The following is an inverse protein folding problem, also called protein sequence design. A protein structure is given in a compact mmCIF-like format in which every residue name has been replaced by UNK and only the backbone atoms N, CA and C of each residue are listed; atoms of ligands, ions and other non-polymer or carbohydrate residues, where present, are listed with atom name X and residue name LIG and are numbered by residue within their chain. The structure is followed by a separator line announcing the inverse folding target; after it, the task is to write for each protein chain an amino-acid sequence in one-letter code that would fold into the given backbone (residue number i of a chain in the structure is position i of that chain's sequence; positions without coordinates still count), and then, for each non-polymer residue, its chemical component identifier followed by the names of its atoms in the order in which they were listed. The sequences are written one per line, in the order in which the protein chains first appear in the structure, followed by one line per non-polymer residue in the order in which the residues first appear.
data_IF_948976579340
#
_entry.id   IF_948976579340
#
_cell.length_a   1.000
_cell.length_b   1.000
_cell.length_c   1.000
_cell.angle_alpha   90.00
_cell.angle_beta   90.00
_cell.angle_gamma   90.00
#
_symmetry.space_group_name_H-M   'P 1'
#
loop_
_entity.id
_entity.type
_entity.pdbx_description
1 polymer ?
#
# COMPACT_ATOMS: atom_id res chain seq x y z
N UNK A 1 -6.46 13.98 9.53
CA UNK A 1 -8.05 14.49 9.93
C UNK A 1 -8.05 14.15 11.37
N UNK A 2 -8.41 15.28 12.22
CA UNK A 2 -8.77 15.03 13.56
C UNK A 2 -10.39 15.45 13.45
N UNK A 3 -10.90 14.26 14.01
CA UNK A 3 -12.18 14.34 14.46
C UNK A 3 -13.53 14.80 12.66
N UNK A 4 -12.94 14.07 11.96
CA UNK A 4 -13.62 14.75 10.61
C UNK A 4 -13.28 15.55 10.18
N UNK A 5 -12.96 16.72 10.50
CA UNK A 5 -12.38 18.19 10.04
C UNK A 5 -10.90 17.98 9.27
N UNK A 6 -11.18 18.73 7.77
CA UNK A 6 -10.16 18.36 6.97
C UNK A 6 -9.35 20.00 7.24
N UNK A 7 -8.43 19.55 7.14
CA UNK A 7 -7.34 20.99 7.57
C UNK A 7 -6.89 21.55 6.23
N UNK A 8 -6.69 22.19 5.93
CA UNK A 8 -5.93 23.08 4.40
C UNK A 8 -5.08 23.77 4.80
N UNK A 9 -4.75 24.56 4.07
CA UNK A 9 -4.26 25.91 3.79
C UNK A 9 -4.73 27.02 4.06
N UNK A 10 -4.57 27.90 5.13
CA UNK A 10 -5.74 28.88 5.17
C UNK A 10 -6.19 29.91 4.54
N UNK A 11 -4.98 29.60 2.95
CA UNK A 11 -5.36 30.63 1.93
C UNK A 11 -5.69 29.83 0.90
N UNK A 12 -6.52 28.71 0.84
CA UNK A 12 -7.58 28.15 0.16
C UNK A 12 -6.85 27.03 -0.88
N UNK A 13 -7.23 27.20 -2.33
CA UNK A 13 -7.01 26.50 -3.44
C UNK A 13 -6.07 27.88 -4.32
N UNK A 14 -5.88 27.72 -5.05
CA UNK A 14 -5.25 28.02 -6.87
C UNK A 14 -5.49 27.32 -7.62
N UNK A 15 -6.26 27.93 -8.77
CA UNK A 15 -6.10 27.71 -10.21
C UNK A 15 -5.09 28.42 -11.23
N UNK A 16 -4.44 27.54 -12.01
CA UNK A 16 -3.60 27.83 -12.87
C UNK A 16 -3.92 27.57 -14.51
N UNK A 17 -3.82 28.36 -15.38
CA UNK A 17 -4.34 27.85 -16.37
C UNK A 17 -3.15 26.83 -17.21
N UNK A 18 -3.34 25.75 -17.05
CA UNK A 18 -1.83 24.53 -17.12
C UNK A 18 -2.93 23.50 -17.25
N UNK A 19 -4.42 23.23 -17.78
CA UNK A 19 -5.47 21.88 -18.04
C UNK A 19 -4.28 21.46 -19.37
N UNK A 20 -4.13 20.40 -19.27
CA UNK A 20 -3.68 19.94 -20.72
C UNK A 20 -3.96 19.94 -21.76
N UNK A 21 -5.01 20.27 -22.40
CA UNK A 21 -6.15 20.85 -23.51
C UNK A 21 -5.39 22.10 -23.69
N UNK A 22 -5.63 23.41 -22.95
CA UNK A 22 -5.00 24.67 -22.51
C UNK A 22 -3.53 24.34 -23.08
N UNK A 23 -2.46 23.43 -22.11
CA UNK A 23 -0.85 23.53 -22.35
C UNK A 23 -0.64 22.81 -23.65
N UNK A 24 -1.84 21.77 -24.22
CA UNK A 24 -1.18 21.35 -25.42
C UNK A 24 -1.31 22.75 -27.08
N UNK A 25 -2.93 23.32 -26.66
CA UNK A 25 -3.14 24.51 -27.36
C UNK A 25 -2.03 25.56 -27.45
N UNK A 26 -1.27 26.00 -26.28
CA UNK A 26 -0.17 26.80 -26.04
C UNK A 26 1.08 26.37 -26.63
N UNK A 27 1.34 25.15 -26.55
CA UNK A 27 2.06 24.39 -27.21
C UNK A 27 2.30 24.51 -28.89
N UNK A 28 1.09 24.51 -29.02
CA UNK A 28 0.51 24.06 -30.84
C UNK A 28 0.68 25.33 -31.90
N UNK A 29 0.48 26.75 -30.75
CA UNK A 29 0.06 27.98 -31.26
C UNK A 29 1.06 28.25 -32.63
N UNK A 30 0.40 28.82 -33.74
CA UNK A 30 1.22 29.35 -35.16
C UNK A 30 2.63 29.81 -34.91
N UNK A 31 3.69 29.61 -35.83
CA UNK A 31 4.60 29.85 -36.41
C UNK A 31 5.71 29.43 -35.94
N UNK A 32 6.83 29.10 -36.56
CA UNK A 32 8.76 29.50 -36.47
C UNK A 32 8.74 29.15 -35.71
N UNK A 33 8.76 29.33 -34.37
CA UNK A 33 9.82 29.60 -33.37
C UNK A 33 9.28 28.38 -32.18
N UNK A 34 9.02 27.24 -32.17
CA UNK A 34 8.86 26.23 -31.71
C UNK A 34 9.64 26.07 -30.38
N UNK A 35 10.83 25.77 -29.96
CA UNK A 35 11.69 26.21 -29.28
C UNK A 35 11.65 27.47 -28.22
N UNK A 36 11.72 28.74 -28.81
CA UNK A 36 11.74 29.82 -28.23
C UNK A 36 10.71 30.20 -27.62
N UNK A 37 9.56 29.79 -27.63
CA UNK A 37 8.43 29.79 -26.82
C UNK A 37 7.91 28.79 -26.07
N UNK A 38 7.93 27.61 -26.31
CA UNK A 38 7.80 26.36 -25.20
C UNK A 38 9.27 27.01 -24.33
N UNK A 39 10.11 27.49 -24.31
CA UNK A 39 11.26 27.81 -23.40
C UNK A 39 10.44 29.03 -22.50
N UNK A 40 9.75 30.14 -23.01
CA UNK A 40 9.16 31.49 -22.46
C UNK A 40 7.95 30.45 -21.69
N UNK A 41 7.40 29.74 -22.28
CA UNK A 41 6.04 29.13 -21.61
C UNK A 41 6.73 28.23 -20.15
N UNK A 42 7.84 27.11 -19.93
CA UNK A 42 8.72 26.50 -19.34
C UNK A 42 9.14 27.70 -18.23
N UNK A 43 9.12 28.82 -18.54
CA UNK A 43 9.95 30.03 -17.31
C UNK A 43 8.63 30.63 -16.23
N UNK A 44 7.72 30.95 -17.52
CA UNK A 44 6.36 31.59 -17.03
C UNK A 44 5.61 30.66 -15.80
N UNK A 45 5.16 29.47 -16.47
CA UNK A 45 4.85 28.34 -15.43
C UNK A 45 5.69 28.11 -14.42
N UNK A 46 7.02 28.00 -14.62
CA UNK A 46 7.84 27.63 -13.23
C UNK A 46 7.56 28.94 -12.45
N UNK A 47 7.40 29.66 -12.61
CA UNK A 47 7.11 31.47 -11.67
C UNK A 47 5.80 31.29 -11.23
N UNK A 48 5.02 31.20 -11.79
CA UNK A 48 3.61 30.74 -11.56
C UNK A 48 3.46 29.31 -10.28
N UNK A 49 4.52 28.51 -10.50
CA UNK A 49 4.17 27.55 -9.56
C UNK A 49 5.83 27.85 -8.08
N UNK A 50 6.43 28.89 -8.30
CA UNK A 50 6.82 28.96 -7.03
C UNK A 50 6.22 30.10 -6.64
N UNK A 51 5.17 31.09 -7.29
CA UNK A 51 4.09 32.09 -6.64
C UNK A 51 3.51 31.14 -5.60
N UNK A 52 2.75 30.52 -6.71
CA UNK A 52 1.61 29.50 -6.16
C UNK A 52 1.60 28.48 -4.58
N UNK A 53 3.22 28.02 -4.71
CA UNK A 53 3.72 27.12 -3.44
C UNK A 53 3.91 28.14 -2.34
N UNK A 54 4.57 29.44 -2.39
CA UNK A 54 4.76 30.99 -1.56
C UNK A 54 3.15 31.21 -1.03
N UNK A 55 2.20 31.30 -1.76
CA UNK A 55 1.08 32.23 -1.55
C UNK A 55 -0.30 31.01 -0.47
N UNK A 56 0.23 30.00 -1.21
CA UNK A 56 -0.69 28.31 -0.51
C UNK A 56 -0.13 28.59 1.16
N UNK A 57 1.39 28.54 1.93
CA UNK A 57 1.48 29.09 2.68
C UNK A 57 1.66 27.83 3.02
N UNK A 58 2.08 26.87 2.96
CA UNK A 58 1.57 25.39 3.46
C UNK A 58 1.90 24.94 4.69
N UNK A 59 0.95 23.96 5.65
CA UNK A 59 1.24 24.21 6.81
C UNK A 59 2.12 23.08 6.71
N UNK A 60 3.03 22.83 8.47
CA UNK A 60 3.64 22.27 8.39
C UNK A 60 3.33 20.81 8.48
N UNK A 61 2.45 20.33 9.05
CA UNK A 61 1.77 18.77 9.09
C UNK A 61 1.73 18.24 7.50
N UNK A 62 1.68 18.90 5.98
CA UNK A 62 1.72 18.61 4.84
C UNK A 62 3.32 18.18 4.80
N UNK A 63 4.41 18.62 5.51
CA UNK A 63 5.68 18.59 4.81
C UNK A 63 6.09 17.40 5.90
N UNK A 64 7.52 16.56 5.45
CA UNK A 64 8.07 15.88 6.37
C UNK A 64 8.94 16.73 7.80
N UNK A 65 9.90 16.01 7.82
CA UNK A 65 10.98 16.53 8.83
C UNK A 65 11.99 17.50 8.23
N UNK A 66 11.98 17.25 6.82
CA UNK A 66 13.01 17.69 5.54
C UNK A 66 12.09 18.83 4.79
N UNK A 67 10.94 19.00 5.38
CA UNK A 67 10.20 20.42 4.72
C UNK A 67 9.75 19.81 2.94
N UNK A 68 9.78 18.49 2.85
CA UNK A 68 9.58 17.77 1.75
C UNK A 68 8.24 17.49 1.56
N UNK A 69 7.43 17.39 0.19
CA UNK A 69 5.82 17.01 -0.09
C UNK A 69 6.16 16.02 -0.92
N UNK A 70 4.73 15.19 -0.56
CA UNK A 70 3.97 13.96 -1.68
C UNK A 70 3.13 15.39 -2.35
N UNK A 71 2.92 14.57 -3.81
CA UNK A 71 2.06 15.38 -4.32
C UNK A 71 0.87 14.56 -5.05
N UNK A 72 0.04 14.83 -4.46
CA UNK A 72 -1.45 14.05 -5.11
C UNK A 72 -1.74 14.05 -6.20
N UNK A 73 -1.98 13.76 -7.32
CA UNK A 73 -2.82 14.06 -8.48
C UNK A 73 -4.01 13.19 -8.82
N UNK A 74 -4.70 14.62 -8.92
CA UNK A 74 -6.25 13.69 -9.76
C UNK A 74 -6.72 13.87 -11.44
N UNK A 75 -7.09 13.62 -11.93
CA UNK A 75 -7.70 13.98 -13.28
C UNK A 75 -7.20 13.00 -14.44
N UNK A 76 -7.88 13.10 -15.50
CA UNK A 76 -7.82 12.35 -16.66
C UNK A 76 -6.54 12.65 -17.61
N UNK A 77 -5.70 13.65 -17.94
CA UNK A 77 -4.34 13.27 -18.19
C UNK A 77 -3.49 12.81 -17.11
N UNK A 78 -3.17 12.98 -15.91
CA UNK A 78 -2.74 12.20 -14.84
C UNK A 78 -2.78 10.91 -14.87
N UNK A 79 -3.84 10.67 -14.74
CA UNK A 79 -4.41 8.84 -14.95
C UNK A 79 -3.55 8.25 -15.91
N UNK A 80 -3.99 8.69 -17.34
CA UNK A 80 -3.28 8.58 -18.23
C UNK A 80 -1.72 8.21 -18.31
N UNK A 81 -0.89 9.47 -17.53
CA UNK A 81 0.31 9.42 -17.47
C UNK A 81 0.93 8.45 -16.13
N UNK A 82 0.08 8.54 -15.15
CA UNK A 82 0.56 7.37 -14.37
C UNK A 82 0.17 5.38 -14.84
N UNK A 83 -0.92 5.36 -15.65
CA UNK A 83 -0.55 4.00 -16.09
C UNK A 83 0.23 3.91 -17.32
N UNK A 84 1.12 5.19 -17.79
CA UNK A 84 2.21 4.94 -18.83
C UNK A 84 3.84 4.65 -17.92
N UNK A 85 3.26 5.47 -16.52
CA UNK A 85 4.98 4.88 -15.74
C UNK A 85 4.06 3.75 -14.81
N UNK A 86 3.10 3.11 -14.82
CA UNK A 86 2.57 1.50 -14.84
C UNK A 86 3.38 0.89 -15.55
N UNK A 87 3.28 0.95 -16.90
CA UNK A 87 3.22 0.14 -18.19
C UNK A 87 4.95 0.38 -17.93
N UNK A 88 5.90 1.23 -17.63
CA UNK A 88 7.47 1.18 -17.48
C UNK A 88 8.16 0.88 -15.91
N UNK A 89 7.01 0.61 -15.33
CA UNK A 89 7.70 0.02 -13.79
C UNK A 89 8.48 -0.88 -13.43
N UNK A 90 9.15 -1.12 -12.83
CA UNK A 90 10.54 -2.55 -12.63
C UNK A 90 9.91 -3.69 -12.78
N UNK A 91 8.52 -3.93 -12.08
CA UNK A 91 7.69 -4.55 -12.39
C UNK A 91 6.86 -4.81 -13.35
N UNK A 92 6.73 -6.03 -14.33
CA UNK A 92 6.59 -5.94 -15.40
C UNK A 92 6.00 -7.11 -15.91
N UNK A 93 4.32 -7.24 -15.99
CA UNK A 93 3.30 -6.47 -16.31
C UNK A 93 2.79 -6.12 -14.89
N UNK A 94 2.88 -4.86 -14.78
CA UNK A 94 2.66 -3.96 -13.16
C UNK A 94 1.14 -4.67 -12.68
N UNK A 95 1.17 -5.55 -11.68
CA UNK A 95 0.22 -6.70 -11.08
C UNK A 95 -0.67 -5.73 -10.50
N UNK A 96 -0.81 -4.76 -10.37
CA UNK A 96 -2.33 -3.75 -9.79
C UNK A 96 -2.84 -2.59 -10.93
N UNK A 97 -3.58 -3.31 -11.74
CA UNK A 97 -4.46 -2.34 -13.21
C UNK A 97 -5.37 -1.42 -12.48
N UNK A 98 -4.94 -0.72 -11.04
CA UNK A 98 -6.02 -0.08 -10.79
C UNK A 98 -5.05 1.47 -10.87
N UNK A 99 -5.70 2.24 -10.91
CA UNK A 99 -4.63 3.77 -10.91
C UNK A 99 -4.62 4.60 -9.63
N UNK A 100 -5.87 4.39 -8.58
CA UNK A 100 -5.67 4.98 -7.30
C UNK A 100 -4.72 4.28 -6.58
N UNK A 101 -3.69 4.84 -5.92
CA UNK A 101 -3.18 4.09 -4.71
C UNK A 101 -1.63 3.74 -5.45
N UNK A 102 -1.89 4.21 -6.54
CA UNK A 102 0.17 4.20 -6.98
C UNK A 102 0.93 5.43 -6.83
N UNK A 103 1.92 5.15 -6.35
CA UNK A 103 2.73 5.69 -5.95
C UNK A 103 4.05 5.22 -6.84
N UNK A 104 4.80 6.75 -7.26
CA UNK A 104 5.61 6.84 -8.13
C UNK A 104 6.82 7.70 -7.27
N UNK A 105 8.05 6.94 -7.35
CA UNK A 105 9.26 8.23 -6.34
C UNK A 105 9.30 9.63 -7.95
N UNK A 106 10.30 10.58 -7.00
CA UNK A 106 10.82 11.69 -7.78
C UNK A 106 11.31 11.33 -8.91
N UNK A 107 12.35 10.12 -9.47
CA UNK A 107 12.85 9.63 -10.02
C UNK A 107 12.06 9.14 -11.83
N UNK A 108 11.20 8.07 -11.30
CA UNK A 108 10.17 7.68 -11.97
C UNK A 108 9.46 8.78 -12.89
N UNK A 109 8.88 9.38 -11.48
CA UNK A 109 7.99 10.84 -12.29
C UNK A 109 8.53 11.57 -13.24
N UNK A 110 9.75 11.75 -13.15
CA UNK A 110 10.49 12.38 -14.24
C UNK A 110 10.96 11.69 -14.88
N UNK A 111 10.73 10.92 -15.58
CA UNK A 111 11.14 10.04 -16.57
C UNK A 111 10.25 10.28 -17.77
N UNK A 112 9.95 11.68 -18.17
CA UNK A 112 9.24 11.78 -19.41
C UNK A 112 9.91 11.53 -20.59
N UNK A 113 10.98 11.59 -20.30
CA UNK A 113 12.12 11.00 -21.79
C UNK A 113 11.87 9.82 -21.91
N UNK A 114 11.81 8.60 -21.11
CA UNK A 114 10.89 7.19 -21.67
C UNK A 114 9.34 6.77 -22.16
N UNK A 115 8.33 7.85 -21.03
CA UNK A 115 7.29 7.91 -21.21
C UNK A 115 6.99 8.97 -22.52
N UNK A 116 7.46 9.53 -23.38
CA UNK A 116 7.37 9.83 -24.69
C UNK A 116 7.75 9.20 -25.73
N UNK A 117 8.75 8.84 -25.57
CA UNK A 117 9.48 7.47 -26.63
C UNK A 117 8.50 6.48 -26.52
N UNK A 118 7.66 5.86 -25.58
CA UNK A 118 7.14 4.90 -25.35
C UNK A 118 5.58 4.88 -26.30
N UNK A 119 5.13 6.64 -26.49
CA UNK A 119 4.03 6.85 -26.76
C UNK A 119 3.89 7.22 -27.87
N UNK A 120 5.37 7.44 -28.77
CA UNK A 120 5.92 7.41 -30.47
C UNK A 120 6.56 6.32 -30.69
N UNK A 121 6.76 5.21 -30.30
CA UNK A 121 6.87 3.79 -30.16
C UNK A 121 5.04 3.26 -30.34
N UNK A 122 4.35 3.57 -29.93
CA UNK A 122 3.28 2.54 -29.68
C UNK A 122 2.37 2.36 -30.70
N UNK A 123 2.73 1.68 -31.36
CA UNK A 123 1.38 0.49 -31.62
C UNK A 123 0.68 -0.51 -30.86
N UNK A 124 1.71 -0.37 -29.68
CA UNK A 124 1.23 -1.03 -28.65
C UNK A 124 0.34 -0.50 -27.78
N UNK A 125 -1.19 -1.14 -27.53
CA UNK A 125 -2.24 -0.49 -26.78
C UNK A 125 -1.76 -0.54 -25.21
N UNK A 126 -1.03 0.55 -24.78
CA UNK A 126 -1.06 0.42 -23.05
C UNK A 126 -2.13 1.07 -22.37
N UNK A 127 -2.57 -0.62 -21.37
CA UNK A 127 -3.74 -0.99 -20.63
C UNK A 127 -3.81 0.41 -19.82
N UNK A 128 -5.37 1.09 -19.58
CA UNK A 128 -5.66 2.26 -19.22
C UNK A 128 -5.38 3.60 -19.75
N UNK A 129 -4.49 3.53 -20.87
CA UNK A 129 -4.42 4.59 -21.79
C UNK A 129 -5.27 4.49 -22.99
N UNK A 130 -6.58 5.12 -23.46
CA UNK A 130 -7.15 5.60 -24.39
C UNK A 130 -6.90 6.33 -25.52
N UNK A 131 -6.95 6.59 -26.48
CA UNK A 131 -6.22 7.37 -27.81
C UNK A 131 -6.55 9.18 -27.24
N UNK A 132 -7.72 9.44 -26.18
CA UNK A 132 -7.23 10.50 -25.79
C UNK A 132 -6.79 11.05 -24.22
N UNK A 133 -6.39 9.93 -24.02
CA UNK A 133 -5.18 10.20 -22.90
C UNK A 133 -4.07 9.87 -23.49
N UNK A 134 -4.00 9.28 -24.70
CA UNK A 134 -2.51 9.12 -25.20
C UNK A 134 -2.40 10.64 -25.89
N UNK A 135 -2.96 11.04 -26.51
CA UNK A 135 -2.95 12.68 -26.94
C UNK A 135 -2.83 13.76 -26.10
N UNK A 136 -3.12 13.81 -25.07
CA UNK A 136 -2.66 14.61 -23.51
C UNK A 136 -1.11 14.41 -22.68
N UNK A 137 -0.68 13.09 -22.95
CA UNK A 137 0.89 12.66 -22.32
C UNK A 137 1.39 13.81 -23.17
N UNK A 138 1.78 14.46 -24.03
CA UNK A 138 2.74 15.62 -24.30
C UNK A 138 2.82 16.56 -23.23
N UNK A 139 1.63 17.58 -22.96
CA UNK A 139 1.71 18.43 -22.51
C UNK A 139 1.18 18.16 -20.66
N UNK A 140 1.65 16.47 -20.51
CA UNK A 140 1.01 16.60 -19.38
C UNK A 140 3.13 15.81 -18.87
N UNK A 141 3.67 15.41 -19.47
CA UNK A 141 5.13 15.65 -19.46
C UNK A 141 5.41 17.26 -19.26
N UNK A 142 5.37 18.13 -20.06
CA UNK A 142 5.59 19.40 -19.93
C UNK A 142 5.39 19.80 -18.42
N UNK A 143 3.91 19.70 -18.42
CA UNK A 143 3.77 20.09 -16.64
C UNK A 143 4.36 19.49 -15.48
N UNK A 144 4.65 18.04 -15.62
CA UNK A 144 5.56 17.34 -14.77
C UNK A 144 6.77 18.04 -14.35
N UNK A 145 7.63 17.86 -15.61
CA UNK A 145 8.78 18.81 -16.19
C UNK A 145 9.38 20.17 -15.07
N UNK A 146 8.40 20.69 -15.56
CA UNK A 146 8.13 22.09 -14.78
C UNK A 146 7.73 22.18 -13.82
N UNK A 147 7.11 21.33 -13.08
CA UNK A 147 6.49 21.17 -11.69
C UNK A 147 7.37 20.97 -10.79
N UNK A 148 7.89 19.84 -10.89
CA UNK A 148 9.36 19.34 -10.32
C UNK A 148 10.67 19.73 -10.33
N UNK A 149 10.88 20.25 -11.28
CA UNK A 149 12.07 21.38 -11.31
C UNK A 149 11.72 22.95 -10.53
N UNK A 150 10.56 23.28 -10.65
CA UNK A 150 10.04 24.74 -9.80
C UNK A 150 9.69 24.59 -8.53
N UNK A 151 9.39 23.31 -7.72
CA UNK A 151 9.19 22.87 -6.55
C UNK A 151 9.84 21.66 -5.93
N UNK A 152 11.85 21.76 -6.03
CA UNK A 152 12.09 20.33 -5.60
C UNK A 152 12.11 19.66 -4.82
N UNK A 153 11.46 20.44 -3.76
CA UNK A 153 11.20 19.58 -2.03
C UNK A 153 9.96 18.75 -2.37
N UNK A 154 9.33 18.34 -3.66
CA UNK A 154 8.18 17.26 -3.88
C UNK A 154 9.19 15.95 -3.93
N UNK A 155 8.81 15.12 -2.67
CA UNK A 155 9.93 13.77 -2.67
C UNK A 155 8.90 12.97 -3.43
N UNK A 156 7.85 12.65 -3.80
CA UNK A 156 6.99 11.49 -4.55
C UNK A 156 5.57 12.30 -5.17
N UNK A 157 4.91 11.09 -5.56
CA UNK A 157 3.69 11.08 -6.12
C UNK A 157 2.99 10.37 -6.16
N UNK A 158 1.66 10.74 -5.68
CA UNK A 158 0.45 9.63 -5.21
C UNK A 158 -0.80 10.22 -6.05
N UNK A 159 -0.95 8.77 -7.28
CA UNK A 159 -2.09 9.01 -8.08
C UNK A 159 -3.66 8.88 -7.70
N UNK A 160 -4.75 9.51 -7.80
CA UNK A 160 -5.90 9.59 -7.27
C UNK A 160 -6.98 9.33 -8.12
N UNK A 161 -7.61 8.19 -7.92
CA UNK A 161 -8.99 8.19 -9.06
C UNK A 161 -10.22 9.05 -8.80
N UNK A 162 -10.12 9.81 -6.94
CA UNK A 162 -11.62 10.45 -6.71
C UNK A 162 -10.25 12.22 -7.05
N UNK A 163 -12.00 12.63 -7.40
CA UNK A 163 -11.50 14.31 -7.47
C UNK A 163 -12.35 15.09 -7.02
N UNK A 164 -13.22 16.08 -7.80
CA UNK A 164 -14.40 17.04 -7.86
C UNK A 164 -15.07 16.67 -6.48
N UNK A 165 -15.79 15.62 -7.78
CA UNK A 165 -16.97 14.73 -7.30
C UNK A 165 -17.07 14.48 -5.81
N UNK A 166 -16.23 13.52 -5.94
CA UNK A 166 -16.00 12.51 -4.58
C UNK A 166 -15.91 13.34 -3.31
N UNK A 167 -14.76 14.88 -3.65
CA UNK A 167 -15.03 15.65 -3.03
C UNK A 167 -16.27 16.28 -2.22
N UNK A 168 -17.25 16.62 -2.80
CA UNK A 168 -18.24 17.54 -2.75
C UNK A 168 -19.41 16.14 -1.92
N UNK A 169 -19.48 15.26 -2.47
CA UNK A 169 -20.13 13.90 -1.23
C UNK A 169 -19.20 13.91 -0.06
N UNK A 170 -17.85 13.98 0.08
CA UNK A 170 -17.19 13.81 1.12
C UNK A 170 -17.60 15.06 2.06
N UNK A 171 -17.60 16.32 1.67
CA UNK A 171 -18.30 17.63 2.46
C UNK A 171 -19.42 17.26 3.08
N UNK A 172 -20.20 16.25 2.17
CA UNK A 172 -22.06 16.33 3.11
C UNK A 172 -22.24 14.84 3.61
N UNK A 173 -20.86 14.21 3.90
CA UNK A 173 -21.00 13.43 4.83
C UNK A 173 -20.76 13.92 6.57
N UNK A 174 -21.55 13.08 7.41
CA UNK A 174 -21.54 14.18 8.72
C UNK A 174 -20.12 13.79 9.32
N UNK A 175 -19.77 14.55 10.23
CA UNK A 175 -18.36 14.36 10.70
C UNK A 175 -17.76 12.80 11.32
N UNK A 176 -18.76 12.77 12.03
CA UNK A 176 -18.70 11.11 12.63
C UNK A 176 -17.65 10.16 11.11
N UNK A 177 -18.45 10.27 10.03
CA UNK A 177 -18.20 9.28 8.94
C UNK A 177 -17.05 9.65 8.21
N UNK A 178 -16.43 10.75 8.21
CA UNK A 178 -15.42 11.53 8.01
C UNK A 178 -14.24 11.38 8.80
N UNK A 179 -14.82 10.96 9.86
CA UNK A 179 -13.81 10.26 11.20
C UNK A 179 -12.98 9.42 10.54
N UNK A 180 -14.04 7.92 10.10
CA UNK A 180 -13.51 6.45 10.02
C UNK A 180 -12.42 6.40 9.51
N UNK A 181 -11.56 5.50 9.65
CA UNK A 181 -10.86 5.08 8.50
C UNK A 181 -11.63 4.73 7.73
N UNK A 182 -11.24 4.84 6.53
CA UNK A 182 -11.95 4.56 4.75
C UNK A 182 -11.34 2.89 4.86
N UNK A 183 -10.20 2.44 5.06
CA UNK A 183 -9.55 0.90 5.11
C UNK A 183 -10.66 -0.16 5.94
N UNK A 184 -10.79 0.80 7.23
CA UNK A 184 -11.26 -0.24 8.23
C UNK A 184 -12.70 -0.31 7.77
N UNK A 185 -13.34 0.88 7.02
CA UNK A 185 -14.66 0.93 6.91
C UNK A 185 -14.99 -0.18 5.46
N UNK A 186 -14.06 -0.11 4.66
CA UNK A 186 -14.43 -1.03 3.60
C UNK A 186 -14.49 -2.51 3.93
N UNK A 187 -13.45 -2.85 5.13
CA UNK A 187 -13.44 -4.11 5.83
C UNK A 187 -14.74 -4.66 6.76
N UNK A 188 -14.95 -3.48 7.37
CA UNK A 188 -16.16 -4.24 8.49
C UNK A 188 -17.07 -4.73 7.71
N UNK A 189 -18.05 -5.12 6.50
CA UNK A 189 -18.90 -6.07 6.24
C UNK A 189 -18.17 -7.38 6.17
N UNK A 190 -16.79 -7.74 6.18
CA UNK A 190 -16.23 -8.96 6.45
C UNK A 190 -15.88 -9.40 7.70
N UNK A 191 -16.07 -8.25 9.04
CA UNK A 191 -15.76 -8.87 9.96
C UNK A 191 -16.47 -9.98 10.93
N UNK A 192 -15.75 -10.91 11.50
CA UNK A 192 -15.92 -11.63 12.28
C UNK A 192 -16.78 -11.37 13.47
N UNK A 193 -17.85 -12.24 13.99
CA UNK A 193 -18.14 -11.81 15.40
C UNK A 193 -17.11 -11.58 16.47
N UNK A 194 -15.82 -11.93 16.83
CA UNK A 194 -15.33 -11.59 17.80
C UNK A 194 -13.79 -10.66 17.55
N UNK A 195 -14.37 -9.75 15.87
CA UNK A 195 -13.65 -8.90 15.44
C UNK A 195 -12.05 -8.06 16.24
N UNK A 196 -12.90 -7.65 17.73
CA UNK A 196 -11.47 -7.06 18.31
C UNK A 196 -11.06 -7.67 18.96
N UNK A 197 -11.24 -9.31 19.50
CA UNK A 197 -10.29 -10.22 20.07
C UNK A 197 -9.28 -10.77 18.99
N UNK A 198 -10.11 -10.64 17.77
CA UNK A 198 -8.95 -11.40 16.75
C UNK A 198 -7.73 -10.39 16.25
N UNK A 199 -8.35 -8.93 16.23
CA UNK A 199 -7.20 -7.61 16.27
C UNK A 199 -6.05 -8.03 17.19
N UNK A 200 -6.71 -7.90 18.60
CA UNK A 200 -5.43 -7.57 19.65
C UNK A 200 -4.46 -8.81 19.49
N UNK A 201 -5.11 -10.11 19.07
CA UNK A 201 -3.93 -11.63 18.45
C UNK A 201 -2.80 -11.07 17.80
N UNK A 202 -3.99 -10.43 16.43
CA UNK A 202 -2.38 -9.98 15.49
C UNK A 202 -1.48 -8.84 16.03
N UNK A 203 -1.99 -8.10 16.69
CA UNK A 203 -1.13 -7.14 17.53
C UNK A 203 -0.03 -7.54 18.42
N UNK A 204 -0.93 -8.51 19.52
CA UNK A 204 0.19 -9.12 20.31
C UNK A 204 1.44 -9.81 19.84
N UNK A 205 1.09 -10.25 18.56
CA UNK A 205 2.28 -11.11 17.42
C UNK A 205 3.18 -9.84 17.10
N UNK A 206 3.42 -8.47 17.11
CA UNK A 206 3.95 -7.25 17.22
C UNK A 206 5.01 -7.29 17.90
N UNK A 207 6.32 -6.73 17.68
CA UNK A 207 7.46 -6.11 19.15
C UNK A 207 7.03 -4.92 19.26
N UNK A 208 6.79 -4.65 20.40
CA UNK A 208 6.06 -3.36 20.64
C UNK A 208 7.53 -2.32 20.50
N UNK A 209 8.99 -2.79 20.54
CA UNK A 209 10.11 -1.97 20.70
C UNK A 209 10.95 -2.48 19.48
N UNK A 210 11.71 -1.81 19.02
CA UNK A 210 12.90 -1.78 18.16
C UNK A 210 14.01 -3.02 18.62
N UNK A 211 14.62 -3.43 17.54
CA UNK A 211 15.56 -4.74 17.74
C UNK A 211 16.82 -4.19 18.32
N UNK A 212 17.60 -4.66 19.12
CA UNK A 212 18.28 -4.47 19.94
C UNK A 212 20.07 -4.04 19.09
N UNK A 213 19.79 -4.70 18.23
CA UNK A 213 21.44 -4.31 17.63
C UNK A 213 21.27 -3.85 16.21
N UNK A 214 20.17 -4.76 15.33
CA UNK A 214 19.84 -3.97 13.95
C UNK A 214 18.33 -2.76 14.03
N UNK A 215 17.76 -2.16 15.24
CA UNK A 215 17.00 -1.14 15.46
C UNK A 215 16.30 -1.45 14.61
N UNK A 216 15.66 -2.96 14.42
CA UNK A 216 14.51 -3.32 13.35
C UNK A 216 13.48 -3.02 14.31
N UNK A 217 12.62 -2.40 13.05
CA UNK A 217 10.94 -2.73 13.63
C UNK A 217 10.13 -3.12 12.70
N UNK A 218 8.79 -3.25 13.07
CA UNK A 218 7.53 -3.43 11.75
C UNK A 218 7.63 -2.28 11.13
N UNK A 219 7.67 -2.05 9.52
CA UNK A 219 7.53 -1.22 9.00
C UNK A 219 6.10 -0.36 9.17
N UNK A 220 5.88 0.79 9.35
CA UNK A 220 5.41 1.74 9.06
C UNK A 220 3.90 1.63 8.35
N UNK A 221 3.95 0.36 7.27
CA UNK A 221 2.93 0.47 6.81
C UNK A 221 2.04 -0.66 7.30
N UNK A 222 2.76 -1.33 8.46
CA UNK A 222 1.84 -2.06 9.49
C UNK A 222 1.03 -1.31 10.76
N UNK A 223 0.30 0.04 9.86
CA UNK A 223 -0.48 0.88 11.11
C UNK A 223 -1.38 -0.28 11.80
N UNK A 224 -2.03 -0.15 12.97
CA UNK A 224 -3.41 -0.22 13.77
C UNK A 224 -4.36 -0.61 12.55
N UNK A 225 -4.63 0.85 11.61
CA UNK A 225 -5.70 0.45 10.35
C UNK A 225 -5.63 -1.00 9.85
N UNK A 226 -4.43 -0.99 9.41
CA UNK A 226 -3.96 -2.23 8.00
C UNK A 226 -4.13 -4.08 9.08
N UNK A 227 -4.05 -3.60 10.30
CA UNK A 227 -3.87 -5.03 11.28
C UNK A 227 -5.25 -4.89 11.33
N UNK A 228 -6.01 -3.87 11.95
CA UNK A 228 -7.90 -4.25 11.84
C UNK A 228 -8.23 -4.50 10.78
N UNK A 229 -7.94 -3.94 9.29
CA UNK A 229 -8.66 -4.64 8.33
C UNK A 229 -8.32 -5.99 8.00
N UNK A 230 -6.92 -6.43 8.54
CA UNK A 230 -6.32 -7.87 8.24
C UNK A 230 -7.39 -9.05 8.99
N UNK A 231 -7.58 -8.63 10.16
CA UNK A 231 -8.62 -9.16 11.52
C UNK A 231 -9.91 -8.97 10.65
N UNK A 232 -10.51 -7.96 10.50
CA UNK A 232 -11.85 -8.23 9.71
C UNK A 232 -11.97 -9.01 8.64
N UNK A 233 -10.63 -9.18 7.74
CA UNK A 233 -10.90 -10.10 6.52
C UNK A 233 -10.54 -11.78 6.57
N UNK A 234 -10.21 -11.93 7.60
CA UNK A 234 -9.07 -12.98 8.29
C UNK A 234 -9.96 -14.21 7.93
N UNK A 235 -11.68 -14.40 7.73
CA UNK A 235 -12.57 -15.57 7.56
C UNK A 235 -13.11 -14.61 6.07
N UNK A 236 -12.78 -13.84 5.36
CA UNK A 236 -13.45 -13.14 3.64
C UNK A 236 -13.97 -14.31 2.98
N UNK A 237 -12.57 -15.37 3.09
CA UNK A 237 -12.61 -16.33 1.83
C UNK A 237 -12.96 -17.64 2.62
N UNK A 238 -13.21 -18.02 4.15
CA UNK A 238 -13.72 -19.48 4.35
C UNK A 238 -14.36 -20.18 3.42
N UNK A 239 -15.52 -19.37 2.78
CA UNK A 239 -16.92 -20.35 1.51
C UNK A 239 -15.83 -20.75 0.50
N UNK A 240 -15.13 -20.00 0.40
CA UNK A 240 -14.65 -20.89 -1.22
C UNK A 240 -13.90 -22.31 -0.94
N UNK A 241 -13.86 -22.70 -1.75
CA UNK A 241 -12.86 -24.66 -1.97
C UNK A 241 -11.76 -24.23 -1.54
N UNK A 242 -11.09 -25.49 -0.99
CA UNK A 242 -9.86 -25.65 -0.64
C UNK A 242 -8.67 -25.65 -1.72
N UNK A 243 -9.09 -25.85 -2.45
CA UNK A 243 -8.17 -25.58 -4.03
C UNK A 243 -7.96 -24.26 -4.50
N UNK A 244 -8.94 -23.25 -3.93
CA UNK A 244 -9.50 -21.49 -4.40
C UNK A 244 -8.93 -20.63 -3.66
N UNK A 245 -9.23 -21.47 -2.08
CA UNK A 245 -9.17 -19.80 -1.03
C UNK A 245 -7.72 -18.97 -1.12
N UNK A 246 -6.92 -19.51 -1.43
CA UNK A 246 -5.61 -18.86 -1.39
C UNK A 246 -5.30 -18.12 -3.01
N UNK A 247 -5.46 -18.25 -4.25
CA UNK A 247 -6.10 -17.44 -4.96
C UNK A 247 -6.85 -16.68 -4.81
N UNK A 248 -8.06 -16.87 -4.66
CA UNK A 248 -9.19 -15.57 -4.35
C UNK A 248 -8.76 -14.52 -3.17
N UNK A 249 -8.31 -15.03 -2.17
CA UNK A 249 -7.46 -14.29 -1.13
C UNK A 249 -6.28 -13.30 -1.76
N UNK A 250 -5.58 -14.09 -2.43
CA UNK A 250 -4.07 -13.37 -3.72
C UNK A 250 -4.91 -12.10 -4.62
N UNK A 251 -6.16 -12.54 -5.00
CA UNK A 251 -6.64 -11.26 -5.68
C UNK A 251 -7.94 -10.18 -5.41
N UNK A 252 -8.15 -10.89 -4.16
CA UNK A 252 -9.29 -9.70 -3.09
C UNK A 252 -8.97 -8.16 -3.07
N UNK A 253 -7.60 -8.13 -3.32
CA UNK A 253 -7.24 -6.29 -3.38
C UNK A 253 -7.29 -5.63 -4.85
N UNK A 254 -7.18 -6.52 -6.03
CA UNK A 254 -7.33 -6.16 -7.48
C UNK A 254 -8.24 -6.58 -7.86
N UNK A 255 -8.91 -7.74 -8.04
CA UNK A 255 -10.06 -8.12 -8.58
C UNK A 255 -11.56 -8.96 -7.98
N UNK A 256 -10.81 -8.99 -6.78
CA UNK A 256 -11.83 -9.17 -5.59
C UNK A 256 -12.65 -8.46 -4.86
N UNK A 257 -12.29 -8.46 -3.54
CA UNK A 257 -13.95 -8.18 -2.44
C UNK A 257 -13.23 -6.78 -1.85
N UNK A 258 -12.18 -6.04 -2.36
CA UNK A 258 -11.94 -4.86 -2.20
C UNK A 258 -11.13 -4.34 -3.41
N UNK A 259 -11.49 -4.33 -4.79
CA UNK A 259 -11.49 -3.74 -6.02
C UNK A 259 -11.92 -2.87 -5.70
N UNK A 260 -13.15 -2.58 -5.75
CA UNK A 260 -13.87 -1.30 -5.62
C UNK A 260 -13.42 0.10 -5.05
N UNK A 261 -12.63 -0.33 -3.60
CA UNK A 261 -12.30 0.61 -2.74
C UNK A 261 -11.27 1.75 -2.92
N UNK A 262 -11.13 2.86 -3.02
CA UNK A 262 -10.60 3.46 -3.88
C UNK A 262 -9.54 4.72 -2.72
N UNK A 263 -9.99 3.95 -1.44
CA UNK A 263 -8.61 4.49 -0.43
C UNK A 263 -7.45 3.74 -0.20
N UNK A 264 -7.47 2.86 -0.78
CA UNK A 264 -6.03 2.03 -0.47
C UNK A 264 -5.04 2.54 -1.30
N UNK A 265 -3.76 2.07 -0.69
CA UNK A 265 -2.71 2.48 -1.77
C UNK A 265 -2.24 1.30 -1.89
N UNK A 266 -1.25 1.29 -3.14
CA UNK A 266 -0.77 -0.18 -3.68
C UNK A 266 0.03 -0.90 -2.51
N UNK A 267 0.61 -0.47 -1.77
CA UNK A 267 1.04 -0.99 -0.50
C UNK A 267 0.02 -1.80 0.26
N UNK A 268 -1.13 -1.35 0.55
CA UNK A 268 -1.96 -1.87 1.44
C UNK A 268 -2.71 -3.28 0.75
N UNK A 269 -2.93 -2.74 -0.76
CA UNK A 269 -3.55 -3.85 -1.46
C UNK A 269 -2.44 -4.92 -1.83
N UNK A 270 -0.72 -4.89 -2.06
CA UNK A 270 -0.11 -5.40 -1.62
C UNK A 270 0.34 -6.71 -0.51
N UNK A 271 0.29 -5.69 0.85
CA UNK A 271 0.42 -6.28 2.07
C UNK A 271 -1.12 -7.40 2.18
N UNK A 272 -2.14 -7.10 2.65
CA UNK A 272 -3.02 -7.71 3.21
C UNK A 272 -3.26 -8.36 1.63
N UNK A 273 -3.13 -8.65 0.26
CA UNK A 273 -3.20 -10.15 -0.44
C UNK A 273 -2.04 -10.99 0.00
N UNK A 274 -1.05 -10.38 0.47
CA UNK A 274 -0.04 -11.60 0.80
C UNK A 274 -0.05 -11.93 1.80
N UNK A 275 -0.60 -11.09 2.93
CA UNK A 275 -1.03 -11.98 4.03
C UNK A 275 -2.55 -12.71 4.41
N UNK A 276 -3.23 -11.98 3.54
CA UNK A 276 -4.60 -13.30 3.38
C UNK A 276 -3.88 -14.50 2.27
N UNK A 277 -3.50 -14.73 1.13
CA UNK A 277 -2.13 -15.63 0.85
C UNK A 277 -2.12 -16.66 1.80
N UNK A 278 -1.40 -16.10 2.82
CA UNK A 278 -0.34 -17.01 3.69
C UNK A 278 -1.48 -17.21 4.88
N UNK A 279 -2.66 -16.68 5.26
CA UNK A 279 -3.58 -17.39 5.98
C UNK A 279 -4.08 -18.30 5.63
N UNK A 280 -4.13 -18.65 4.57
CA UNK A 280 -4.99 -20.10 3.85
C UNK A 280 -4.21 -21.71 3.57
N UNK A 281 -2.96 -20.57 3.65
CA UNK A 281 -1.76 -21.98 3.11
C UNK A 281 -2.20 -22.67 2.25
N UNK A 282 -2.81 -22.58 1.36
CA UNK A 282 -2.61 -23.38 -0.06
C UNK A 282 -1.72 -23.09 -1.33
N UNK A 283 -1.58 -24.57 -1.90
CA UNK A 283 -1.08 -24.28 -3.42
C UNK A 283 -1.70 -22.92 -4.06
N UNK A 284 -0.77 -22.39 -4.70
CA UNK A 284 -1.41 -21.46 -6.01
C UNK A 284 -0.96 -22.00 -7.40
N UNK A 285 -1.62 -22.02 -8.15
CA UNK A 285 -1.68 -22.15 -9.48
C UNK A 285 -0.29 -21.66 -10.15
N UNK A 286 0.03 -22.04 -11.24
CA UNK A 286 1.78 -21.35 -11.45
C UNK A 286 1.14 -19.95 -11.87
N UNK A 287 -0.07 -19.65 -12.71
CA UNK A 287 -0.06 -17.95 -12.53
C UNK A 287 -0.45 -17.22 -12.01
N UNK A 288 -1.10 -18.07 -10.79
CA UNK A 288 -1.08 -17.07 -9.37
C UNK A 288 -0.07 -16.70 -8.63
N UNK A 289 1.16 -17.82 -8.51
CA UNK A 289 2.92 -18.00 -8.45
C UNK A 289 3.31 -16.71 -8.94
N UNK A 290 3.46 -16.54 -10.07
CA UNK A 290 3.78 -15.63 -10.64
C UNK A 290 2.89 -14.04 -10.14
N UNK A 291 1.80 -13.58 -10.49
CA UNK A 291 1.00 -12.87 -9.78
C UNK A 291 1.14 -12.34 -8.42
N UNK A 292 1.46 -13.27 -7.54
CA UNK A 292 2.39 -12.92 -5.93
C UNK A 292 3.68 -12.36 -6.09
N UNK A 293 4.49 -13.34 -6.98
CA UNK A 293 6.16 -12.62 -6.87
C UNK A 293 5.35 -11.30 -7.80
N UNK A 294 4.90 -10.75 -8.59
CA UNK A 294 5.22 -9.83 -9.12
C UNK A 294 4.35 -8.57 -7.89
N UNK A 295 3.29 -8.90 -7.21
CA UNK A 295 3.14 -8.52 -6.10
C UNK A 295 4.16 -8.06 -5.09
N UNK A 296 4.68 -8.96 -4.65
CA UNK A 296 5.85 -8.69 -3.83
C UNK A 296 6.77 -8.03 -3.89
N UNK A 297 7.23 -7.61 -5.67
CA UNK A 297 8.19 -6.88 -5.92
C UNK A 297 7.47 -5.46 -5.81
N UNK A 298 6.32 -4.96 -5.46
CA UNK A 298 6.14 -3.85 -5.52
C UNK A 298 5.89 -3.38 -3.92
N UNK A 299 6.11 -4.26 -2.67
CA UNK A 299 6.97 -3.22 -1.30
C UNK A 299 8.10 -3.93 -1.09
N UNK A 300 8.69 -3.15 -0.05
CA UNK A 300 10.10 -3.64 0.20
C UNK A 300 10.17 -4.81 0.75
N UNK A 301 11.42 -5.65 0.82
CA UNK A 301 11.48 -6.95 1.12
C UNK A 301 11.27 -7.32 2.86
N UNK A 302 11.16 -5.95 3.21
CA UNK A 302 11.01 -6.04 4.67
C UNK A 302 9.46 -6.22 4.91
N UNK A 303 8.53 -5.69 4.46
CA UNK A 303 7.20 -5.69 4.25
C UNK A 303 6.69 -6.89 3.55
N UNK A 304 7.38 -7.19 2.78
CA UNK A 304 6.85 -8.75 2.51
C UNK A 304 7.15 -9.73 3.31
N UNK A 305 8.59 -9.42 3.88
CA UNK A 305 8.62 -10.26 4.88
C UNK A 305 7.30 -10.35 6.08
N UNK A 306 7.01 -9.29 6.56
CA UNK A 306 6.15 -9.26 7.40
C UNK A 306 4.64 -9.19 7.21
N UNK A 307 4.03 -9.04 5.83
CA UNK A 307 2.87 -9.07 5.52
C UNK A 307 3.09 -11.05 5.74
N UNK A 308 3.79 -11.72 5.38
CA UNK A 308 3.99 -13.46 5.43
C UNK A 308 3.64 -13.64 6.67
N UNK A 309 4.39 -13.10 7.40
CA UNK A 309 4.63 -13.52 9.17
C UNK A 309 3.13 -13.55 9.68
N UNK A 310 2.78 -12.02 9.77
CA UNK A 310 1.18 -12.12 9.71
C UNK A 310 0.29 -13.23 9.48
N UNK A 311 0.70 -13.21 8.05
CA UNK A 311 -0.50 -13.90 7.15
C UNK A 311 -0.35 -15.89 8.18
N UNK A 312 0.84 -15.88 8.55
CA UNK A 312 0.76 -17.32 9.24
C UNK A 312 0.58 -17.02 10.65
N UNK A 313 0.50 -16.17 11.21
CA UNK A 313 0.09 -16.06 12.63
C UNK A 313 -1.43 -15.45 12.91
N UNK A 314 -2.09 -15.29 11.50
CA UNK A 314 -3.30 -15.16 11.30
C UNK A 314 -4.13 -16.75 10.89
N UNK A 315 -2.85 -17.25 9.98
CA UNK A 315 -3.60 -19.03 9.68
C UNK A 315 -3.56 -20.07 11.35
N UNK A 316 -2.79 -19.20 12.30
CA UNK A 316 -2.49 -20.10 13.44
C UNK A 316 -4.40 -20.00 14.26
N UNK A 317 -4.30 -18.07 14.03
CA UNK A 317 -5.25 -18.01 14.87
C UNK A 317 -6.70 -18.07 13.94
N UNK A 318 -7.09 -18.53 13.22
CA UNK A 318 -8.07 -18.63 12.47
C UNK A 318 -8.07 -20.22 12.56
N UNK A 319 -7.07 -21.12 12.26
CA UNK A 319 -7.11 -22.56 12.66
C UNK A 319 -7.87 -22.98 13.88
N UNK A 320 -7.13 -21.95 15.10
CA UNK A 320 -7.51 -22.43 16.52
C UNK A 320 -9.24 -21.69 16.50
N UNK A 321 -9.51 -20.91 15.91
CA UNK A 321 -10.79 -20.05 16.33
C UNK A 321 -11.84 -19.89 14.67
N UNK A 322 -11.63 -21.68 14.42
CA UNK A 322 -12.33 -21.38 12.79
C UNK A 322 -13.75 -20.57 12.55
N UNK A 323 -14.48 -20.55 13.71
CA UNK A 323 -16.02 -20.07 13.08
C UNK A 323 -15.49 -18.46 13.47
N UNK A 324 -14.33 -17.68 14.04
CA UNK A 324 -14.31 -16.67 14.23
C UNK A 324 -15.05 -15.61 15.18
N UNK A 325 -14.89 -17.02 16.62
CA UNK A 325 -15.96 -16.36 17.56
C UNK A 325 -14.35 -16.65 18.40
N UNK A 326 -14.23 -15.85 19.69
CA UNK A 326 -13.30 -15.99 20.27
C UNK A 326 -14.18 -16.08 21.41
N UNK A 327 -14.46 -16.67 22.60
CA UNK A 327 -15.05 -16.99 24.05
C UNK A 327 -14.25 -16.14 24.97
N UNK A 328 -15.13 -15.15 25.81
CA UNK A 328 -15.25 -14.68 26.40
C UNK A 328 -14.70 -14.82 27.84
N UNK A 329 -15.14 -16.04 28.08
CA UNK A 329 -13.93 -17.04 28.41
C UNK A 329 -13.66 -18.11 28.16
N UNK A 330 -12.44 -18.99 28.62
CA UNK A 330 -12.10 -19.93 28.21
C UNK A 330 -11.49 -19.87 26.94
N UNK A 331 -9.73 -18.36 26.59
CA UNK A 331 -9.35 -18.56 25.71
C UNK A 331 -8.50 -19.89 25.62
N UNK A 332 -8.36 -20.06 24.33
CA UNK A 332 -7.29 -21.26 23.66
C UNK A 332 -5.84 -20.57 23.58
N UNK A 333 -5.82 -19.50 22.92
CA UNK A 333 -4.60 -18.93 22.58
C UNK A 333 -4.41 -17.60 23.02
N UNK A 334 -2.99 -17.41 23.69
CA UNK A 334 -2.62 -16.20 23.84
C UNK A 334 -1.14 -15.67 23.10
N UNK A 335 -0.69 -14.74 22.39
CA UNK A 335 0.62 -14.42 21.47
C UNK A 335 0.91 -13.25 22.30
N UNK A 336 2.63 -12.96 22.46
CA UNK A 336 3.57 -12.30 22.36
C UNK A 336 4.85 -12.10 21.73
N UNK A 337 5.16 -11.10 21.05
CA UNK A 337 6.21 -11.08 20.15
C UNK A 337 7.12 -10.07 21.11
N UNK A 338 8.53 -10.56 21.16
CA UNK A 338 9.57 -9.34 21.74
C UNK A 338 11.06 -9.99 20.74
N UNK A 339 11.58 -8.78 21.17
CA UNK A 339 13.74 -9.04 20.50
C UNK A 339 14.33 -9.76 21.83
N UNK A 340 15.17 -10.58 21.18
CA UNK A 340 16.05 -11.20 22.27
C UNK A 340 17.54 -11.12 21.45
N UNK A 341 18.75 -10.71 22.04
CA UNK A 341 19.92 -10.64 21.68
C UNK A 341 20.06 -12.44 21.65
N UNK A 342 20.95 -13.15 20.42
CA UNK A 342 21.19 -14.40 20.64
C UNK A 342 22.66 -14.55 19.79
N UNK A 343 23.67 -15.06 21.48
CA UNK A 343 24.91 -15.27 20.47
C UNK A 343 24.86 -17.05 20.12
N UNK A 344 25.39 -16.85 19.01
CA UNK A 344 25.44 -18.13 18.43
C UNK A 344 27.16 -18.46 17.95
N UNK A 345 27.64 -17.61 17.26
CA UNK A 345 29.15 -17.27 17.25
C UNK A 345 28.87 -15.43 16.58
N UNK A 346 28.12 -15.02 16.42
CA UNK A 346 28.04 -13.33 16.30
C UNK A 346 26.39 -13.30 16.90
N UNK A 347 27.05 -12.08 17.90
CA UNK A 347 25.56 -11.05 18.46
C UNK A 347 24.25 -11.05 17.39
N UNK A 348 23.10 -11.39 16.95
CA UNK A 348 22.40 -11.50 16.37
C UNK A 348 20.85 -11.21 16.74
N UNK A 349 19.87 -10.44 16.39
CA UNK A 349 18.27 -10.11 16.68
C UNK A 349 17.95 -11.60 16.24
N UNK A 350 17.08 -11.79 17.14
CA UNK A 350 15.85 -12.77 16.98
C UNK A 350 14.82 -12.74 17.53
N UNK A 351 13.63 -12.55 16.63
CA UNK A 351 12.17 -12.03 17.04
C UNK A 351 11.52 -13.77 17.65
N UNK A 352 11.32 -13.59 18.78
CA UNK A 352 10.62 -14.56 19.95
C UNK A 352 9.12 -14.52 20.21
N UNK A 353 8.17 -15.38 19.49
CA UNK A 353 6.92 -15.63 19.48
C UNK A 353 6.95 -16.24 20.53
N UNK A 354 6.37 -15.90 21.70
CA UNK A 354 5.81 -16.73 22.74
C UNK A 354 4.35 -17.02 22.46
N UNK A 355 4.01 -18.53 22.18
CA UNK A 355 2.85 -18.62 21.81
C UNK A 355 1.88 -19.81 23.37
N UNK A 356 1.00 -19.12 24.20
CA UNK A 356 0.45 -20.12 25.71
C UNK A 356 -0.72 -20.78 24.61
N UNK A 357 -0.97 -21.86 25.35
CA UNK A 357 -2.03 -22.79 25.06
C UNK A 357 -2.93 -23.05 26.33
N UNK A 358 -4.34 -22.44 26.32
CA UNK A 358 -5.08 -22.80 27.79
C UNK A 358 -5.48 -24.11 27.84
N UNK A 359 -4.72 -25.23 28.45
CA UNK A 359 -4.87 -26.72 28.09
C UNK A 359 -5.95 -27.47 28.78
N UNK A 360 -7.25 -26.57 29.16
CA UNK A 360 -8.46 -26.75 29.46
C UNK A 360 -9.37 -26.96 28.13
N UNK A 361 -9.14 -25.49 27.22
CA UNK A 361 -9.70 -25.57 26.28
C UNK A 361 -9.46 -25.75 24.79
N UNK A 362 -8.00 -25.98 24.89
CA UNK A 362 -7.19 -25.76 23.67
C UNK A 362 -6.33 -27.29 23.36
N UNK A 363 -6.41 -28.27 24.08
CA UNK A 363 -6.23 -29.59 24.20
C UNK A 363 -6.44 -30.41 22.16
N UNK A 364 -7.49 -30.01 21.97
CA UNK A 364 -7.90 -30.19 20.79
C UNK A 364 -6.69 -29.98 19.62
N UNK A 365 -6.49 -28.48 20.04
CA UNK A 365 -5.76 -27.47 18.97
C UNK A 365 -4.40 -27.42 19.42
N UNK A 366 -3.85 -28.07 20.18
CA UNK A 366 -2.46 -28.32 20.65
C UNK A 366 -0.99 -28.74 19.28
N UNK A 367 -1.99 -29.48 18.57
CA UNK A 367 -1.54 -30.01 17.40
C UNK A 367 -0.98 -28.91 16.58
N UNK A 368 -1.85 -28.14 15.98
CA UNK A 368 -2.56 -27.68 15.18
C UNK A 368 -1.59 -26.61 15.63
N UNK A 369 -1.60 -25.56 16.68
CA UNK A 369 -0.53 -24.46 17.12
C UNK A 369 0.59 -24.89 16.96
N UNK A 370 1.21 -26.03 17.29
CA UNK A 370 2.63 -26.55 17.30
C UNK A 370 3.11 -26.32 15.70
N UNK A 371 2.28 -27.15 14.71
CA UNK A 371 2.23 -27.49 13.39
C UNK A 371 2.46 -25.28 12.40
N UNK A 372 1.34 -24.79 13.05
CA UNK A 372 1.36 -23.27 12.28
C UNK A 372 2.52 -22.64 13.20
N UNK A 373 3.24 -22.76 14.35
CA UNK A 373 4.21 -22.54 15.54
C UNK A 373 5.36 -22.76 14.54
N UNK A 374 5.66 -24.06 13.91
CA UNK A 374 6.54 -24.67 12.59
C UNK A 374 6.50 -23.67 11.42
N UNK A 375 5.44 -23.67 11.08
CA UNK A 375 5.51 -22.83 9.55
C UNK A 375 6.08 -21.38 9.76
N UNK A 376 5.83 -20.65 10.70
CA UNK A 376 5.98 -19.28 11.48
C UNK A 376 7.58 -18.90 11.68
N UNK A 377 8.25 -20.22 11.98
CA UNK A 377 9.32 -20.44 12.36
C UNK A 377 10.40 -20.38 10.76
N UNK A 378 9.62 -21.17 10.36
CA UNK A 378 10.19 -21.57 8.67
C UNK A 378 10.58 -19.92 7.85
N UNK A 379 9.62 -19.32 8.18
CA UNK A 379 10.07 -17.51 7.80
C UNK A 379 11.80 -17.22 8.20
N UNK A 380 12.34 -17.78 8.99
CA UNK A 380 13.09 -17.24 9.82
C UNK A 380 14.52 -17.86 8.89
N UNK A 381 14.39 -18.63 8.13
CA UNK A 381 15.90 -19.16 7.53
C UNK A 381 15.74 -18.84 6.74
N UNK A 382 17.29 -19.09 6.49
CA UNK A 382 18.17 -17.95 5.42
C UNK A 382 17.52 -17.98 4.13
N UNK A 383 16.77 -18.98 3.30
CA UNK A 383 16.15 -19.40 2.36
C UNK A 383 15.21 -18.09 2.26
N UNK A 384 14.34 -18.05 3.07
CA UNK A 384 13.19 -17.63 3.32
C UNK A 384 13.34 -15.88 3.91
N UNK A 385 14.30 -15.68 4.31
CA UNK A 385 14.95 -14.40 4.79
C UNK A 385 15.22 -13.72 3.08
N UNK A 386 14.70 -12.66 2.79
CA UNK A 386 14.45 -12.19 1.55
C UNK A 386 15.79 -11.60 1.26
N UNK A 387 16.62 -12.05 1.19
CA UNK A 387 18.04 -10.65 1.53
C UNK A 387 17.92 -10.02 3.07
N UNK A 388 18.46 -9.08 3.39
CA UNK A 388 18.33 -8.24 3.89
C UNK A 388 17.09 -7.94 5.15
N UNK A 389 15.77 -8.17 4.17
CA UNK A 389 14.38 -7.53 4.71
C UNK A 389 14.21 -8.21 5.85
N UNK A 390 14.22 -9.76 6.22
CA UNK A 390 13.80 -10.84 6.42
C UNK A 390 14.31 -10.90 7.76
N UNK A 391 13.62 -11.22 9.43
CA UNK A 391 14.14 -11.33 10.63
C UNK A 391 14.35 -13.01 10.65
N UNK A 392 15.15 -13.13 12.03
CA UNK A 392 14.92 -14.29 12.28
C UNK A 392 14.21 -14.35 13.38
N UNK A 393 13.13 -15.65 13.21
CA UNK A 393 11.77 -15.67 14.29
C UNK A 393 12.25 -17.16 14.53
N UNK A 394 11.77 -17.28 15.78
CA UNK A 394 11.48 -18.44 16.60
C UNK A 394 9.96 -18.68 17.77
N UNK A 395 9.38 -19.94 17.17
CA UNK A 395 8.15 -19.31 18.25
C UNK A 395 8.62 -20.33 19.55
N UNK A 396 8.43 -20.17 20.53
CA UNK A 396 8.25 -20.91 21.73
C UNK A 396 6.69 -20.87 22.39
N UNK A 397 6.62 -22.56 22.66
CA UNK A 397 5.11 -22.96 23.41
C UNK A 397 5.80 -22.50 24.88
N UNK A 398 4.87 -21.47 25.46
CA UNK A 398 5.06 -21.60 26.95
C UNK A 398 3.37 -22.41 27.20
N UNK A 399 4.31 -22.90 28.90
CA UNK A 399 3.32 -23.91 29.28
C UNK A 399 2.48 -23.04 30.58
#
# INVERSE_FOLDING_TARGET
REDGVVSMSPRGALSLPYGAAALKARLEGEGGKKGKRAGALREEMKGEFRRAYHQLDIPAFLTDANGRLDLYLSGGGFRGWGYMLMSRARVDPYPIPIINGYKGNKEEFRDTGSVMSAVSESDAKVFGVSKRRASQIPAVAVLVDVLTEALPMIKGIQFCQGGVREGFLFDKLPAEIRAQDPLVVATSPFAPTSSDSIIDLLQSALPKTSSPIASSQPPESFSPNLLHALGNLLFAHSRNPKETRSAAALHSTTTGILASVNSLTHTDRVLLALALTERWAGDLAPADEKFRERLRHCVTAKEGWWARYLGRVAAMIGDVYASGVVPETGWRIRLAAGWEAVAKKEQRDLLAVQVWCNEAEATVFREAVQEAGEQIEKLGKKKQREGAGGERVEVRMVS
#
